data_IF_098359255986
#
_entry.id   IF_098359255986
#
_cell.length_a   1.000
_cell.length_b   1.000
_cell.length_c   1.000
_cell.angle_alpha   90.00
_cell.angle_beta   90.00
_cell.angle_gamma   90.00
#
_symmetry.space_group_name_H-M   'P 1'
#
loop_
_entity.id
_entity.type
_entity.pdbx_description
1 polymer ?
#
# COMPACT_ATOMS: atom_id res chain seq x y z
N UNK A 1 29.00 14.51 9.59
CA UNK A 1 28.87 13.65 9.39
C UNK A 1 26.74 13.52 9.23
N UNK A 2 25.96 13.98 10.62
CA UNK A 2 24.96 13.88 10.84
C UNK A 2 24.65 14.91 9.68
N UNK A 3 24.75 15.84 9.44
CA UNK A 3 23.99 16.72 8.54
C UNK A 3 23.62 16.16 7.09
N UNK A 4 24.22 15.23 6.89
CA UNK A 4 24.57 14.56 5.95
C UNK A 4 23.36 13.31 5.50
N UNK A 5 23.33 13.04 6.90
CA UNK A 5 22.35 11.81 6.67
C UNK A 5 20.90 12.38 7.33
N UNK A 6 20.79 13.00 7.99
CA UNK A 6 19.54 13.48 8.31
C UNK A 6 18.70 13.70 7.51
N UNK A 7 18.61 14.15 5.94
CA UNK A 7 17.63 14.33 4.87
C UNK A 7 17.16 12.77 4.82
N UNK A 8 18.50 12.11 4.22
CA UNK A 8 17.94 10.26 4.52
C UNK A 8 17.20 9.94 5.31
N UNK A 9 17.21 10.40 6.35
CA UNK A 9 16.28 9.97 7.26
C UNK A 9 15.14 10.67 7.49
N UNK A 10 14.85 11.53 7.36
CA UNK A 10 13.31 12.43 7.24
C UNK A 10 12.38 11.62 5.96
N UNK A 11 13.20 11.70 4.50
CA UNK A 11 12.99 10.74 3.31
C UNK A 11 12.77 8.84 3.65
N UNK A 12 13.55 8.94 4.42
CA UNK A 12 13.36 6.98 4.94
C UNK A 12 12.16 7.01 5.63
N UNK A 13 11.95 7.85 7.17
CA UNK A 13 10.75 7.62 7.59
C UNK A 13 9.11 8.02 6.17
N UNK A 14 9.35 9.23 5.71
CA UNK A 14 8.40 9.40 4.66
C UNK A 14 7.93 7.96 3.31
N UNK A 15 9.15 7.83 3.35
CA UNK A 15 8.80 6.53 2.14
C UNK A 15 8.68 5.05 3.36
N UNK A 16 8.94 4.67 4.11
CA UNK A 16 8.35 4.61 5.10
C UNK A 16 6.96 4.15 5.31
N UNK A 17 6.53 5.36 5.82
CA UNK A 17 5.09 5.56 5.84
C UNK A 17 4.29 5.36 4.70
N UNK A 18 5.00 5.97 3.24
CA UNK A 18 4.09 5.44 1.69
C UNK A 18 3.83 3.49 1.91
N UNK A 19 4.79 2.92 1.99
CA UNK A 19 5.41 1.85 1.82
C UNK A 19 3.91 0.98 2.82
N UNK A 20 4.23 2.05 4.45
CA UNK A 20 2.60 1.50 5.14
C UNK A 20 1.17 1.22 4.67
N UNK A 21 1.31 2.63 3.84
CA UNK A 21 0.17 2.56 3.39
C UNK A 21 -0.31 1.51 2.12
N UNK A 22 0.25 0.99 2.18
CA UNK A 22 0.02 0.21 0.77
C UNK A 22 -0.02 -1.27 1.17
N UNK A 23 1.32 -1.65 2.14
CA UNK A 23 1.81 -3.05 3.35
C UNK A 23 0.19 -3.23 3.93
N UNK A 24 -0.64 -2.07 4.75
CA UNK A 24 -1.91 -2.40 5.18
C UNK A 24 -2.75 -3.11 4.31
N UNK A 25 -2.65 -2.35 3.26
CA UNK A 25 -4.00 -2.91 2.26
C UNK A 25 -3.70 -4.41 1.39
N UNK A 26 -2.27 -4.87 1.48
CA UNK A 26 -1.62 -5.88 1.08
C UNK A 26 -2.32 -7.13 2.64
N UNK A 27 -1.87 -6.36 3.51
CA UNK A 27 -2.15 -7.40 5.11
C UNK A 27 -3.41 -7.67 5.11
N UNK A 28 -4.27 -6.64 5.25
CA UNK A 28 -5.79 -6.89 5.09
C UNK A 28 -6.62 -7.78 4.30
N UNK A 29 -5.84 -8.36 3.04
CA UNK A 29 -6.58 -8.72 1.92
C UNK A 29 -6.40 -10.26 2.29
N UNK A 30 -4.52 -10.03 2.47
CA UNK A 30 -4.65 -11.91 3.09
C UNK A 30 -4.75 -12.32 4.42
N UNK A 31 -5.01 -11.38 4.84
CA UNK A 31 -5.56 -11.79 6.42
C UNK A 31 -6.54 -12.45 6.32
N UNK A 32 -7.74 -12.20 5.35
CA UNK A 32 -8.91 -12.62 5.25
C UNK A 32 -9.22 -13.45 4.05
N UNK A 33 -8.51 -13.17 3.02
CA UNK A 33 -8.58 -14.41 1.55
C UNK A 33 -7.55 -15.15 1.39
N UNK A 34 -6.13 -15.18 2.27
CA UNK A 34 -4.93 -16.28 2.11
C UNK A 34 -4.47 -15.94 0.53
N UNK A 35 -4.88 -14.65 0.33
CA UNK A 35 -4.56 -14.53 -1.21
C UNK A 35 -3.78 -13.04 -1.25
N UNK A 36 -2.29 -13.20 -2.08
CA UNK A 36 -1.82 -11.66 -2.42
C UNK A 36 -2.72 -11.24 -3.12
N UNK A 37 -3.07 -9.94 -3.49
CA UNK A 37 -3.65 -8.86 -3.99
C UNK A 37 -2.69 -8.09 -5.03
N UNK A 38 -2.02 -8.68 -6.49
CA UNK A 38 -1.09 -8.22 -6.57
C UNK A 38 -1.35 -7.08 -7.58
N UNK A 39 -2.61 -6.48 -7.77
CA UNK A 39 -2.93 -5.44 -8.84
C UNK A 39 -3.36 -4.10 -7.89
N UNK A 40 -2.53 -4.31 -6.42
CA UNK A 40 -3.04 -3.44 -5.32
C UNK A 40 -1.91 -2.40 -5.70
N UNK A 41 -0.73 -2.72 -6.33
CA UNK A 41 0.30 -1.35 -6.49
C UNK A 41 -0.01 -0.49 -8.23
N UNK A 42 -0.86 -1.11 -8.67
CA UNK A 42 -1.73 -0.71 -10.03
C UNK A 42 -3.17 0.13 -9.45
N UNK A 43 -3.80 -0.56 -8.57
CA UNK A 43 -4.34 0.38 -8.06
C UNK A 43 -3.99 2.12 -7.46
N UNK A 44 -2.60 1.61 -6.98
CA UNK A 44 -2.03 2.70 -6.43
C UNK A 44 -1.89 3.94 -7.55
N UNK A 45 -1.40 3.27 -8.54
CA UNK A 45 -0.81 3.69 -9.58
C UNK A 45 -2.23 4.98 -11.12
N UNK A 46 -3.22 3.96 -10.93
CA UNK A 46 -4.32 4.43 -10.83
C UNK A 46 -4.55 5.62 -10.10
N UNK A 47 -5.03 5.85 -9.19
CA UNK A 47 -4.93 6.67 -8.50
C UNK A 47 -4.25 7.97 -8.52
N UNK A 48 -2.99 8.06 -8.84
CA UNK A 48 -1.95 9.08 -9.31
C UNK A 48 -2.06 9.51 -11.18
N UNK A 49 -2.85 8.80 -11.42
CA UNK A 49 -3.22 9.17 -13.30
C UNK A 49 -4.54 9.71 -12.96
N UNK A 50 -5.75 9.36 -11.83
CA UNK A 50 -7.01 9.75 -11.43
C UNK A 50 -6.54 11.32 -11.21
N UNK A 51 -5.54 11.64 -10.15
CA UNK A 51 -5.26 12.82 -9.84
C UNK A 51 -4.58 13.87 -11.22
N UNK A 52 -3.94 13.77 -12.34
CA UNK A 52 -3.30 13.85 -13.33
C UNK A 52 -4.43 14.15 -14.19
N UNK A 53 -5.36 13.46 -14.75
CA UNK A 53 -6.86 14.30 -15.64
C UNK A 53 -7.25 14.98 -14.60
N UNK A 54 -7.86 14.99 -13.75
CA UNK A 54 -9.13 15.26 -12.73
C UNK A 54 -8.39 16.84 -12.19
N UNK A 55 -7.70 17.06 -11.81
CA UNK A 55 -6.78 18.06 -11.56
C UNK A 55 -6.28 19.20 -12.59
N UNK A 56 -6.27 18.61 -14.26
CA UNK A 56 -6.13 19.21 -15.40
C UNK A 56 -7.61 20.17 -15.58
N UNK A 57 -8.58 19.83 -14.65
CA UNK A 57 -10.23 20.33 -15.41
C UNK A 57 -10.58 21.12 -13.93
N UNK A 58 -10.59 20.65 -12.98
CA UNK A 58 -10.41 20.93 -11.23
C UNK A 58 -9.74 21.17 -10.80
N UNK A 59 -10.29 22.18 -9.39
CA UNK A 59 -8.93 22.69 -8.15
C UNK A 59 -8.79 21.46 -7.28
N UNK A 60 -7.27 21.10 -6.91
CA UNK A 60 -6.58 20.33 -6.53
C UNK A 60 -7.70 20.01 -5.27
N UNK A 61 -8.44 21.12 -4.52
CA UNK A 61 -9.17 20.92 -3.21
C UNK A 61 -10.02 19.78 -3.87
N UNK A 62 -10.79 19.95 -4.87
CA UNK A 62 -12.02 18.96 -5.27
C UNK A 62 -11.79 17.59 -5.45
N UNK A 63 -10.33 17.68 -6.56
CA UNK A 63 -9.54 16.45 -7.19
C UNK A 63 -9.18 15.26 -6.43
N UNK A 64 -8.63 15.75 -5.28
CA UNK A 64 -8.06 15.19 -4.29
C UNK A 64 -9.21 13.98 -3.40
N UNK A 65 -10.91 14.14 -2.97
CA UNK A 65 -11.58 13.34 -2.73
C UNK A 65 -12.00 12.79 -3.96
N UNK A 66 -12.16 13.35 -4.96
CA UNK A 66 -12.73 12.66 -6.03
C UNK A 66 -12.21 11.47 -6.82
N UNK A 67 -10.52 11.52 -6.56
CA UNK A 67 -9.41 10.16 -6.79
C UNK A 67 -9.83 9.53 -5.95
N UNK A 68 -9.77 9.77 -4.61
CA UNK A 68 -9.86 8.59 -3.41
C UNK A 68 -10.92 7.76 -3.86
N UNK A 69 -12.61 8.79 -4.16
CA UNK A 69 -13.82 7.80 -4.34
C UNK A 69 -13.88 7.00 -5.63
N UNK A 70 -13.21 7.61 -6.52
CA UNK A 70 -12.66 6.46 -7.64
C UNK A 70 -11.90 5.50 -7.84
N UNK A 71 -10.89 5.72 -6.56
CA UNK A 71 -9.63 4.79 -6.29
C UNK A 71 -10.73 3.88 -5.79
N UNK A 72 -11.55 3.88 -5.09
CA UNK A 72 -12.03 3.01 -4.06
C UNK A 72 -13.14 2.81 -5.16
N UNK A 73 -13.56 2.70 -6.17
CA UNK A 73 -14.67 2.16 -6.95
C UNK A 73 -13.59 1.66 -7.84
N UNK A 74 -12.78 1.51 -8.44
CA UNK A 74 -12.29 1.18 -9.25
C UNK A 74 -11.84 -0.04 -8.23
N UNK A 75 -11.06 -0.29 -6.86
CA UNK A 75 -10.63 -1.37 -6.02
C UNK A 75 -11.76 -2.29 -5.70
N UNK A 76 -12.90 -1.82 -5.60
CA UNK A 76 -14.26 -2.69 -5.35
C UNK A 76 -14.70 -3.01 -6.83
N UNK A 77 -14.26 -2.20 -7.50
CA UNK A 77 -14.67 -3.24 -9.35
C UNK A 77 -13.33 -4.42 -9.32
N UNK A 78 -12.58 -4.22 -8.77
CA UNK A 78 -11.49 -5.54 -9.14
C UNK A 78 -11.96 -6.39 -8.60
N UNK A 79 -12.46 -6.33 -6.92
CA UNK A 79 -12.89 -6.89 -6.25
C UNK A 79 -14.19 -7.88 -6.78
N UNK A 80 -14.74 -7.13 -7.61
CA UNK A 80 -15.83 -7.82 -8.17
C UNK A 80 -16.21 -8.41 -9.29
N UNK A 81 -15.41 -7.95 -10.01
CA UNK A 81 -14.65 -8.55 -11.34
C UNK A 81 -14.18 -9.67 -11.27
N UNK A 82 -12.76 -9.41 -10.72
CA UNK A 82 -11.85 -10.95 -10.84
C UNK A 82 -11.45 -11.50 -9.49
N UNK A 83 -12.15 -11.20 -8.03
CA UNK A 83 -11.67 -11.78 -7.17
C UNK A 83 -13.34 -12.79 -6.56
N UNK A 84 -14.28 -12.32 -6.93
CA UNK A 84 -15.82 -12.88 -6.27
C UNK A 84 -15.93 -13.86 -7.22
N UNK A 85 -15.97 -14.30 -8.33
CA UNK A 85 -16.11 -15.34 -9.49
C UNK A 85 -15.17 -16.09 -9.01
N UNK A 86 -13.98 -16.10 -8.84
CA UNK A 86 -12.96 -17.13 -8.27
C UNK A 86 -12.76 -17.67 -6.91
N UNK A 87 -13.81 -17.29 -6.28
CA UNK A 87 -13.88 -16.90 -4.37
C UNK A 87 -13.66 -18.93 -4.57
N UNK A 88 -14.05 -19.87 -5.01
CA UNK A 88 -14.05 -20.76 -4.94
C UNK A 88 -13.50 -21.90 -5.62
N UNK A 89 -12.72 -21.18 -6.96
CA UNK A 89 -11.90 -21.78 -7.44
C UNK A 89 -10.73 -21.79 -6.99
N UNK A 90 -9.42 -23.11 -7.21
CA UNK A 90 -8.19 -23.02 -6.36
C UNK A 90 -7.14 -22.08 -6.54
N UNK A 91 -6.33 -21.62 -5.13
CA UNK A 91 -5.96 -20.63 -5.01
C UNK A 91 -4.95 -19.95 -6.30
N UNK A 92 -4.45 -21.02 -7.02
CA UNK A 92 -3.43 -20.43 -7.92
C UNK A 92 -4.60 -19.82 -9.17
N UNK A 93 -5.40 -20.24 -9.41
CA UNK A 93 -6.63 -19.60 -10.22
C UNK A 93 -6.58 -17.97 -10.02
N UNK A 94 -7.12 -17.76 -8.43
CA UNK A 94 -7.22 -16.71 -8.32
C UNK A 94 -6.07 -15.70 -8.16
N UNK A 95 -4.71 -16.34 -7.74
CA UNK A 95 -3.57 -15.90 -8.00
C UNK A 95 -3.29 -15.02 -9.56
N UNK A 96 -3.32 -16.19 -10.48
CA UNK A 96 -3.19 -16.07 -12.04
C UNK A 96 -4.38 -14.65 -12.40
N UNK A 97 -5.73 -15.16 -11.97
CA UNK A 97 -6.59 -13.97 -12.07
C UNK A 97 -5.54 -12.16 -11.59
N UNK A 98 -5.23 -12.24 -10.59
CA UNK A 98 -4.90 -10.97 -9.93
C UNK A 98 -3.78 -10.60 -10.73
N UNK A 99 -2.91 -11.62 -11.19
CA UNK A 99 -1.71 -11.20 -12.08
C UNK A 99 -2.26 -10.41 -13.62
N UNK A 100 -3.68 -10.94 -13.72
CA UNK A 100 -4.38 -10.81 -15.10
C UNK A 100 -4.63 -9.36 -15.23
N UNK A 101 -5.28 -9.11 -14.01
CA UNK A 101 -6.36 -7.62 -13.80
C UNK A 101 -5.12 -7.05 -13.62
N UNK A 102 -3.51 -6.98 -13.17
CA UNK A 102 -2.55 -6.10 -12.89
C UNK A 102 -1.95 -6.01 -14.26
N UNK A 103 -1.45 -6.80 -14.97
CA UNK A 103 -1.60 -6.40 -16.54
C UNK A 103 -2.56 -5.59 -17.44
N UNK A 104 -3.98 -5.82 -17.27
CA UNK A 104 -4.95 -5.10 -17.69
C UNK A 104 -4.70 -3.88 -17.03
N UNK A 105 -4.78 -3.31 -16.26
CA UNK A 105 -4.54 -1.96 -15.28
C UNK A 105 -3.65 -1.16 -15.92
N UNK A 106 -2.17 -2.10 -16.38
CA UNK A 106 -0.89 -1.31 -16.39
C UNK A 106 -0.79 -0.88 -17.95
N UNK A 107 -1.61 -1.99 -18.91
CA UNK A 107 -1.99 -1.65 -20.02
C UNK A 107 -2.80 -0.96 -20.66
N UNK A 108 -4.01 -0.87 -19.82
CA UNK A 108 -5.25 0.15 -19.78
C UNK A 108 -4.42 1.66 -19.62
N UNK A 109 -3.76 1.74 -18.68
CA UNK A 109 -3.12 2.84 -18.46
C UNK A 109 -2.12 3.26 -19.55
N UNK A 110 -1.19 2.43 -20.06
CA UNK A 110 -0.14 2.42 -21.20
C UNK A 110 -0.88 3.24 -22.29
N UNK A 111 -2.41 2.50 -22.76
CA UNK A 111 -2.94 2.74 -23.95
C UNK A 111 -3.69 4.46 -23.76
N UNK A 112 -4.06 5.08 -22.62
CA UNK A 112 -4.97 5.99 -22.28
C UNK A 112 -3.64 7.27 -22.36
N UNK A 113 -2.17 6.79 -22.04
CA UNK A 113 -1.46 7.85 -21.94
C UNK A 113 -0.33 8.02 -22.55
N UNK A 114 -0.19 7.10 -24.00
CA UNK A 114 0.53 6.86 -24.99
C UNK A 114 1.59 5.95 -24.20
N UNK A 115 1.90 5.47 -23.15
CA UNK A 115 3.16 5.00 -22.43
C UNK A 115 3.86 6.43 -22.07
N UNK A 116 3.52 7.57 -22.34
CA UNK A 116 4.50 8.44 -21.79
C UNK A 116 3.97 8.52 -20.06
N UNK A 117 5.19 9.06 -19.28
CA UNK A 117 5.13 10.11 -18.27
C UNK A 117 4.10 10.90 -18.23
N UNK A 118 3.77 11.40 -17.23
CA UNK A 118 2.83 12.57 -17.13
C UNK A 118 3.29 13.05 -15.47
N UNK A 119 2.96 14.57 -15.93
CA UNK A 119 3.39 15.17 -14.93
C UNK A 119 2.38 15.79 -13.50
N UNK A 120 2.55 15.56 -12.27
CA UNK A 120 1.38 14.85 -11.05
C UNK A 120 1.25 16.62 -11.42
N UNK A 121 0.10 17.29 -10.89
CA UNK A 121 -0.11 18.72 -10.13
C UNK A 121 0.32 18.76 -8.66
N UNK A 122 1.30 19.75 -8.75
CA UNK A 122 1.33 20.79 -7.72
C UNK A 122 0.32 20.66 -6.60
N UNK A 123 0.39 20.31 -5.34
CA UNK A 123 -0.74 20.32 -4.06
C UNK A 123 0.45 21.61 -3.43
N UNK A 124 -0.29 22.83 -3.72
CA UNK A 124 0.50 24.18 -2.87
C UNK A 124 0.98 24.30 -1.35
N UNK A 125 -0.02 23.39 -0.36
CA UNK A 125 0.10 23.41 0.71
C UNK A 125 0.91 22.37 1.47
N UNK A 126 1.54 21.22 0.54
CA UNK A 126 2.12 20.10 1.29
C UNK A 126 3.37 20.14 0.24
N UNK A 127 3.70 20.90 -1.01
CA UNK A 127 5.13 20.90 -2.12
C UNK A 127 5.67 21.54 -1.50
N UNK A 128 5.37 22.56 -0.54
CA UNK A 128 5.98 23.55 -0.04
C UNK A 128 7.48 23.25 0.61
N UNK A 129 8.71 23.80 0.24
CA UNK A 129 9.88 23.55 0.99
C UNK A 129 10.05 24.03 2.70
N UNK A 130 10.31 23.38 3.61
CA UNK A 130 10.53 23.59 5.05
C UNK A 130 11.97 23.37 5.39
N UNK A 131 12.62 24.18 6.26
CA UNK A 131 14.28 24.02 6.88
C UNK A 131 14.36 23.30 7.90
N UNK A 132 14.64 22.04 8.03
CA UNK A 132 14.42 21.45 9.52
C UNK A 132 16.00 21.36 9.85
N UNK A 133 16.58 22.16 10.48
CA UNK A 133 17.96 22.21 11.24
C UNK A 133 18.98 22.55 9.50
N UNK A 134 19.23 21.30 9.44
CA UNK A 134 20.43 21.73 7.99
C UNK A 134 19.80 21.35 7.35
N UNK A 135 18.71 20.46 6.98
CA UNK A 135 18.20 19.65 6.13
C UNK A 135 17.03 20.67 5.62
N UNK A 136 16.72 20.56 4.26
CA UNK A 136 15.66 21.43 3.65
C UNK A 136 14.95 20.32 3.20
N UNK A 137 12.90 20.01 2.97
CA UNK A 137 12.84 18.92 2.41
C UNK A 137 11.40 19.58 2.38
N UNK A 138 10.55 18.93 1.72
CA UNK A 138 8.93 19.17 1.50
C UNK A 138 8.40 18.94 2.72
N UNK A 139 7.66 19.50 3.04
CA UNK A 139 6.28 19.65 3.84
C UNK A 139 5.54 18.36 3.82
N UNK A 140 5.43 17.76 2.77
CA UNK A 140 5.14 16.50 2.75
C UNK A 140 5.51 15.20 3.02
N UNK A 141 7.51 15.54 3.28
CA UNK A 141 7.93 14.22 3.48
C UNK A 141 7.57 14.78 5.51
N UNK A 142 6.95 15.32 5.83
CA UNK A 142 6.58 15.10 7.14
C UNK A 142 4.61 15.05 7.42
N UNK A 143 4.33 15.19 6.47
CA UNK A 143 2.92 15.30 6.89
C UNK A 143 2.75 13.76 6.52
N UNK A 144 3.33 12.99 5.50
CA UNK A 144 3.39 11.75 5.15
C UNK A 144 3.29 10.59 6.71
N UNK A 145 4.46 10.48 7.05
CA UNK A 145 4.33 9.47 8.58
C UNK A 145 3.09 9.78 9.18
N UNK A 146 2.87 11.18 9.99
CA UNK A 146 2.11 11.69 10.48
C UNK A 146 0.78 11.12 10.46
N UNK A 147 0.51 11.42 8.88
CA UNK A 147 -0.95 10.70 8.64
C UNK A 147 -0.98 9.42 8.20
N UNK A 148 -0.15 8.87 7.89
CA UNK A 148 0.10 7.20 8.33
C UNK A 148 -0.10 6.59 9.67
N UNK A 149 0.00 7.16 10.66
CA UNK A 149 -0.50 6.83 11.91
C UNK A 149 -1.44 7.04 12.43
N UNK A 150 -1.93 8.54 11.83
CA UNK A 150 -3.04 8.66 12.34
C UNK A 150 -4.50 7.77 11.42
N UNK A 151 -3.87 7.63 10.59
CA UNK A 151 -5.09 6.10 9.48
C UNK A 151 -4.91 4.95 9.56
N UNK A 152 -3.44 4.67 10.26
CA UNK A 152 -3.49 3.02 10.62
C UNK A 152 -3.93 3.18 12.18
N UNK A 153 -4.08 4.21 13.14
CA UNK A 153 -4.46 4.35 14.16
C UNK A 153 -5.86 3.83 14.00
N UNK A 154 -6.47 4.78 13.36
CA UNK A 154 -8.20 4.84 13.09
C UNK A 154 -8.33 3.39 12.41
N UNK A 155 -8.01 2.84 11.47
CA UNK A 155 -8.42 1.79 10.93
C UNK A 155 -8.06 0.41 12.00
N UNK A 156 -7.47 0.46 13.04
CA UNK A 156 -7.25 -0.42 14.20
C UNK A 156 -8.03 -0.41 14.69
N UNK A 157 -8.55 0.50 15.27
CA UNK A 157 -9.52 1.19 15.87
C UNK A 157 -10.98 0.75 15.37
N UNK A 158 -11.04 0.94 14.32
CA UNK A 158 -12.12 0.06 13.29
C UNK A 158 -12.20 -1.33 13.28
N UNK A 159 -11.04 -1.47 13.24
CA UNK A 159 -11.21 -3.35 13.23
C UNK A 159 -11.24 -4.03 14.54
N UNK A 160 -10.84 -3.25 15.57
CA UNK A 160 -11.17 -3.38 17.12
C UNK A 160 -12.61 -3.22 17.73
N UNK A 161 -12.93 -1.95 17.58
CA UNK A 161 -13.99 -1.26 18.46
C UNK A 161 -15.82 -1.50 17.50
N UNK A 162 -15.48 -1.53 15.94
CA UNK A 162 -16.65 -1.87 15.44
C UNK A 162 -17.47 -3.23 14.32
N UNK A 163 -18.39 -3.41 14.87
CA UNK A 163 -19.07 -4.69 13.99
C UNK A 163 -18.77 -4.70 13.05
N UNK A 164 -18.35 -4.15 11.91
CA UNK A 164 -17.57 -4.47 11.02
C UNK A 164 -16.29 -5.53 10.76
N UNK A 165 -15.21 -4.25 11.46
CA UNK A 165 -13.78 -5.06 12.56
C UNK A 165 -14.37 -6.68 13.03
N UNK A 166 -15.27 -6.82 13.84
CA UNK A 166 -15.84 -7.47 14.31
C UNK A 166 -15.53 -9.18 13.30
N UNK A 167 -16.16 -8.84 12.91
CA UNK A 167 -16.87 -9.70 10.99
C UNK A 167 -15.51 -10.08 10.61
N UNK A 168 -14.60 -9.29 10.62
CA UNK A 168 -13.15 -9.23 9.26
C UNK A 168 -12.78 -10.40 10.33
N UNK A 169 -12.47 -9.69 11.60
CA UNK A 169 -11.66 -10.92 12.62
C UNK A 169 -12.30 -12.18 12.74
N UNK A 170 -13.55 -12.30 12.39
CA UNK A 170 -13.99 -13.82 12.59
C UNK A 170 -13.94 -14.29 11.64
N UNK A 171 -14.14 -13.70 10.07
CA UNK A 171 -14.04 -14.25 8.95
C UNK A 171 -12.01 -14.70 8.77
N UNK A 172 -11.38 -13.45 9.73
CA UNK A 172 -10.06 -14.02 9.57
C UNK A 172 -9.53 -15.58 10.06
N UNK A 173 -10.06 -15.94 11.06
CA UNK A 173 -9.92 -16.92 12.15
C UNK A 173 -10.30 -18.45 11.89
N UNK A 174 -11.52 -18.25 10.93
CA UNK A 174 -12.30 -18.93 10.44
C UNK A 174 -13.69 -18.94 9.16
N UNK A 175 -12.98 -19.05 8.13
CA UNK A 175 -13.61 -18.59 6.87
C UNK A 175 -15.11 -19.02 6.66
N UNK A 176 -15.15 -21.06 6.91
CA UNK A 176 -15.97 -21.66 6.44
C UNK A 176 -17.26 -21.77 7.89
N UNK A 177 -16.71 -21.67 9.06
CA UNK A 177 -17.84 -21.20 9.68
C UNK A 177 -18.74 -19.91 10.35
N UNK A 178 -17.67 -18.66 9.97
CA UNK A 178 -18.02 -17.04 9.91
C UNK A 178 -19.43 -17.48 9.46
N UNK A 179 -20.30 -17.50 8.23
CA UNK A 179 -21.43 -17.61 7.43
C UNK A 179 -22.69 -18.03 8.82
N UNK A 180 -21.85 -19.34 9.54
CA UNK A 180 -23.24 -20.10 10.18
C UNK A 180 -23.26 -19.22 11.64
N UNK A 181 -22.61 -18.08 11.68
CA UNK A 181 -22.61 -16.87 13.05
C UNK A 181 -23.28 -15.85 12.47
N UNK A 182 -23.93 -16.25 10.53
CA UNK A 182 -24.94 -15.04 10.24
C UNK A 182 -23.50 -14.26 9.72
N UNK A 183 -22.46 -14.07 9.65
CA UNK A 183 -21.69 -12.68 9.30
C UNK A 183 -21.64 -13.40 7.13
N UNK A 184 -21.73 -12.23 6.70
CA UNK A 184 -21.76 -12.16 5.36
C UNK A 184 -20.30 -12.28 4.92
N UNK A 185 -19.36 -12.99 4.24
CA UNK A 185 -18.15 -13.11 3.94
C UNK A 185 -17.94 -11.58 2.46
N UNK A 186 -19.20 -11.90 1.66
CA UNK A 186 -18.69 -10.85 0.31
C UNK A 186 -18.53 -9.30 1.06
N UNK A 187 -19.52 -9.24 2.13
CA UNK A 187 -19.22 -8.23 2.31
C UNK A 187 -18.19 -7.45 3.30
N UNK A 188 -17.88 -8.64 3.75
CA UNK A 188 -16.50 -8.50 4.98
C UNK A 188 -15.46 -8.12 4.01
N UNK A 189 -15.25 -9.31 2.36
CA UNK A 189 -14.16 -8.86 1.64
C UNK A 189 -14.65 -7.19 0.72
N UNK A 190 -15.59 -7.34 0.36
CA UNK A 190 -15.59 -5.99 -0.35
C UNK A 190 -15.25 -4.78 0.78
N UNK A 191 -15.53 -4.80 1.54
CA UNK A 191 -15.17 -3.92 2.94
C UNK A 191 -13.38 -3.70 3.09
N UNK A 192 -12.74 -4.38 2.89
CA UNK A 192 -11.75 -4.98 2.87
C UNK A 192 -10.79 -4.34 1.73
N UNK A 193 -11.10 -4.42 0.47
CA UNK A 193 -10.95 -3.87 -0.55
C UNK A 193 -10.95 -2.16 -1.15
N UNK A 194 -12.40 -2.07 -0.31
CA UNK A 194 -12.35 -0.46 -0.49
C UNK A 194 -11.44 0.17 1.17
N UNK A 195 -11.26 -0.44 1.89
CA UNK A 195 -10.24 0.09 2.83
C UNK A 195 -8.98 0.16 2.18
N UNK A 196 -8.62 -0.95 1.32
CA UNK A 196 -7.50 -0.83 0.79
C UNK A 196 -7.24 0.22 0.10
N UNK A 197 -8.34 0.29 -0.97
CA UNK A 197 -7.78 0.86 -1.90
C UNK A 197 -8.24 2.57 -1.27
N UNK A 198 -8.77 2.86 -0.39
CA UNK A 198 -8.59 4.32 -0.12
C UNK A 198 -7.21 4.55 0.46
N UNK A 199 -6.62 3.36 1.30
CA UNK A 199 -5.15 4.06 1.66
C UNK A 199 -4.13 3.97 0.56
N UNK A 200 -4.73 3.33 -0.24
CA UNK A 200 -3.96 3.46 -1.46
C UNK A 200 -4.12 4.39 -2.39
N UNK A 201 -4.80 4.97 -2.40
CA UNK A 201 -5.54 6.30 -2.64
C UNK A 201 -4.40 7.57 -2.03
N UNK A 202 -5.34 7.36 -0.21
CA UNK A 202 -4.00 8.14 0.18
C UNK A 202 -2.50 8.45 0.17
N UNK A 203 -1.91 7.46 0.45
CA UNK A 203 -0.97 6.82 -0.60
C UNK A 203 -0.31 7.58 -1.72
N UNK A 204 -1.01 7.07 -2.73
CA UNK A 204 -0.65 7.60 -4.24
C UNK A 204 -0.45 8.75 -4.06
N UNK A 205 -1.28 9.98 -3.53
CA UNK A 205 -1.49 11.41 -3.32
C UNK A 205 -0.37 11.14 -2.73
N UNK A 206 0.02 11.37 -1.76
CA UNK A 206 1.08 11.46 -0.62
C UNK A 206 2.57 11.29 -1.84
N UNK A 207 2.82 10.19 -2.25
CA UNK A 207 3.76 9.32 -3.25
C UNK A 207 4.07 10.49 -3.92
N UNK A 208 3.00 10.72 -5.10
CA UNK A 208 3.52 11.46 -5.82
C UNK A 208 3.39 13.09 -6.03
N UNK A 209 3.18 13.80 -4.70
CA UNK A 209 3.20 14.96 -3.94
C UNK A 209 4.64 14.60 -3.90
N UNK A 210 5.40 13.86 -3.43
CA UNK A 210 6.93 13.91 -3.60
C UNK A 210 7.63 13.45 -4.73
N UNK A 211 7.09 12.79 -5.45
CA UNK A 211 7.93 12.16 -6.88
C UNK A 211 6.83 12.73 -8.06
N UNK A 212 6.99 14.01 -8.84
CA UNK A 212 5.87 14.02 -9.32
C UNK A 212 6.23 13.74 -10.99
N UNK A 213 6.49 12.95 -11.16
CA UNK A 213 6.04 11.58 -12.30
C UNK A 213 5.31 11.00 -11.63
N UNK A 214 4.77 10.45 -13.05
CA UNK A 214 3.79 9.08 -12.98
C UNK A 214 3.48 8.58 -14.34
N UNK A 215 4.20 7.36 -14.62
CA UNK A 215 4.16 6.59 -15.41
C UNK A 215 3.73 5.30 -15.27
N UNK A 216 3.11 4.84 -16.46
CA UNK A 216 1.70 3.07 -15.99
C UNK A 216 2.10 1.97 -15.51
N UNK A 217 3.80 2.12 -14.99
CA UNK A 217 4.19 0.98 -14.33
C UNK A 217 4.49 1.27 -12.95
N UNK A 218 4.77 2.84 -12.48
CA UNK A 218 5.51 3.32 -11.03
C UNK A 218 5.03 2.50 -10.14
N UNK A 219 3.42 2.45 -10.05
CA UNK A 219 3.70 1.43 -9.06
C UNK A 219 3.90 -0.01 -8.44
N UNK A 220 4.45 -0.93 -9.77
CA UNK A 220 5.17 -2.08 -9.28
C UNK A 220 6.16 -2.09 -8.55
N UNK A 221 7.30 -1.23 -8.20
CA UNK A 221 8.24 -1.01 -7.17
C UNK A 221 7.87 -0.99 -5.87
N UNK A 222 7.20 0.27 -5.92
CA UNK A 222 6.34 0.51 -4.29
C UNK A 222 5.86 -0.61 -3.69
N UNK A 223 4.44 -1.30 -4.80
CA UNK A 223 3.62 -2.44 -4.62
C UNK A 223 4.34 -3.44 -4.00
N UNK A 224 5.80 -3.52 -4.97
CA UNK A 224 6.71 -4.84 -4.61
C UNK A 224 6.89 -4.86 -3.10
N UNK A 225 7.78 -3.31 -2.76
CA UNK A 225 8.31 -3.19 -1.42
C UNK A 225 7.24 -3.15 -0.55
N UNK A 226 6.17 -2.35 -0.55
CA UNK A 226 5.47 -2.89 0.61
C UNK A 226 4.76 -3.77 0.79
N UNK A 227 4.76 -4.75 -0.16
CA UNK A 227 4.70 -6.55 -0.28
C UNK A 227 5.49 -7.00 0.78
N UNK A 228 7.16 -6.74 0.75
CA UNK A 228 7.99 -7.31 1.21
C UNK A 228 8.11 -6.85 2.67
N UNK A 229 7.79 -5.35 3.05
CA UNK A 229 7.53 -4.85 3.91
C UNK A 229 6.13 -5.91 4.97
N UNK A 230 5.11 -5.80 4.27
CA UNK A 230 3.71 -6.76 4.74
C UNK A 230 4.61 -8.03 5.54
N UNK A 231 5.35 -8.88 4.51
CA UNK A 231 5.83 -10.43 4.63
C UNK A 231 6.72 -10.43 6.11
N UNK A 232 8.18 -9.06 5.71
CA UNK A 232 8.76 -8.89 7.26
C UNK A 232 8.01 -8.78 8.20
N UNK A 233 7.16 -7.63 8.12
CA UNK A 233 6.61 -7.51 9.25
C UNK A 233 6.04 -8.61 9.66
N UNK A 234 5.31 -9.44 9.00
CA UNK A 234 4.43 -10.80 9.53
C UNK A 234 2.88 -10.60 8.94
N UNK A 235 3.02 -11.21 7.40
CA UNK A 235 1.43 -10.79 7.06
C UNK A 235 0.50 -11.07 7.65
N UNK A 236 -0.14 -10.67 7.84
CA UNK A 236 -1.69 -10.49 8.56
C UNK A 236 -1.80 -9.78 9.60
N UNK A 237 -0.81 -9.21 10.44
CA UNK A 237 -0.48 -8.46 11.45
C UNK A 237 -0.26 -6.58 10.80
N UNK A 238 -1.34 -6.00 10.77
CA UNK A 238 -1.28 -4.56 10.69
C UNK A 238 -0.18 -3.87 11.54
N UNK A 239 -0.18 -3.83 12.63
CA UNK A 239 1.18 -3.47 13.08
C UNK A 239 2.57 -3.73 12.71
N UNK A 240 2.82 -4.69 12.16
CA UNK A 240 3.68 -6.08 11.97
C UNK A 240 4.07 -4.88 10.65
N UNK A 241 3.03 -4.86 9.53
CA UNK A 241 3.20 -4.66 8.37
C UNK A 241 3.38 -3.10 8.03
N UNK A 242 3.17 -2.15 9.21
CA UNK A 242 3.70 -0.95 9.45
C UNK A 242 5.03 -0.63 9.94
N UNK A 243 5.46 -1.18 10.82
CA UNK A 243 6.64 -1.32 11.19
C UNK A 243 7.44 -1.96 10.23
N UNK A 244 7.50 -3.15 9.83
CA UNK A 244 8.06 -3.68 8.45
C UNK A 244 7.99 -2.39 7.43
N UNK A 245 7.00 -1.61 7.23
CA UNK A 245 7.67 -0.69 5.80
C UNK A 245 8.31 0.68 6.41
N UNK A 246 8.28 0.73 7.70
CA UNK A 246 8.96 2.34 8.51
C UNK A 246 10.43 1.29 8.34
N UNK A 247 11.09 0.44 8.45
CA UNK A 247 12.26 -0.19 8.36
C UNK A 247 12.70 -0.21 7.53
N UNK A 248 11.78 -1.04 6.16
CA UNK A 248 12.61 -0.88 5.02
C UNK A 248 12.76 0.33 3.93
N UNK A 249 11.76 1.91 4.93
CA UNK A 249 12.05 3.05 4.26
C UNK A 249 13.41 3.61 4.69
N UNK A 250 13.63 3.49 5.94
CA UNK A 250 14.58 4.20 6.50
C UNK A 250 16.10 3.46 6.06
N UNK A 251 15.92 1.86 6.35
CA UNK A 251 17.38 1.17 5.56
C UNK A 251 17.47 1.34 4.27
N UNK A 252 16.55 1.56 2.83
CA UNK A 252 17.04 1.77 1.50
C UNK A 252 17.60 3.42 1.90
N UNK A 253 16.77 4.29 2.33
CA UNK A 253 17.45 5.65 2.29
C UNK A 253 18.82 5.82 2.75
N UNK A 254 18.84 5.22 4.16
CA UNK A 254 20.67 4.77 4.67
C UNK A 254 21.48 4.55 3.41
N UNK A 255 21.06 3.47 3.11
CA UNK A 255 21.71 2.83 1.54
C UNK A 255 22.04 3.61 0.77
N UNK A 256 21.01 4.55 0.43
CA UNK A 256 21.13 6.06 -0.81
C UNK A 256 21.91 6.89 -0.01
N UNK A 257 22.10 7.24 1.71
CA UNK A 257 22.97 8.05 1.50
C UNK A 257 24.28 7.71 2.02
N UNK A 258 24.81 6.08 2.62
CA UNK A 258 25.94 5.72 1.77
C UNK A 258 26.72 5.49 0.30
N UNK A 259 25.88 6.55 -0.30
CA UNK A 259 25.86 6.26 -1.91
C UNK A 259 25.59 5.27 -2.77
N UNK A 260 25.21 3.94 -1.94
CA UNK A 260 24.95 2.60 -2.99
C UNK A 260 23.14 2.75 -3.58
N UNK A 261 22.85 3.73 -4.12
CA UNK A 261 21.87 4.59 -4.73
C UNK A 261 21.04 2.85 -5.38
N UNK A 262 22.13 2.63 -6.66
CA UNK A 262 21.57 1.27 -7.78
C UNK A 262 21.51 0.49 -6.60
N UNK A 263 22.17 -0.36 -5.52
CA UNK A 263 21.62 -1.07 -5.04
C UNK A 263 20.48 -1.51 -3.97
N UNK A 264 20.21 -0.27 -3.88
CA UNK A 264 19.12 0.53 -2.15
C UNK A 264 18.17 -0.75 -2.66
N UNK A 265 17.61 -1.06 -3.64
CA UNK A 265 16.55 -2.11 -4.06
C UNK A 265 16.71 -3.53 -3.86
N UNK A 266 18.22 -3.95 -4.32
CA UNK A 266 18.99 -5.33 -3.88
C UNK A 266 18.39 -5.52 -2.09
N UNK A 267 19.23 -4.68 -2.06
CA UNK A 267 19.27 -4.79 -0.28
C UNK A 267 18.06 -4.90 0.41
N UNK A 268 16.83 -4.11 -0.08
CA UNK A 268 15.16 -4.78 0.44
C UNK A 268 14.75 -5.87 0.51
N UNK A 269 15.39 -6.13 -0.62
CA UNK A 269 14.81 -7.90 -1.09
C UNK A 269 16.04 -8.69 -0.37
N UNK A 270 17.30 -8.88 -0.24
CA UNK A 270 18.42 -9.35 0.50
C UNK A 270 17.53 -9.42 1.73
N UNK A 271 17.48 -8.33 2.14
CA UNK A 271 16.94 -8.39 3.97
C UNK A 271 15.15 -8.99 4.20
N UNK A 272 14.44 -9.16 3.18
CA UNK A 272 13.86 -10.11 3.04
C UNK A 272 13.94 -11.66 3.03
N UNK A 273 14.76 -11.89 2.13
CA UNK A 273 15.19 -13.19 1.78
C UNK A 273 15.74 -13.54 3.81
N UNK A 274 16.97 -12.61 4.05
CA UNK A 274 17.59 -13.32 5.27
C UNK A 274 16.14 -13.35 6.22
N UNK A 275 15.25 -12.44 6.43
CA UNK A 275 14.63 -12.11 7.44
C UNK A 275 13.59 -13.20 7.18
N UNK A 276 12.97 -14.31 6.01
CA UNK A 276 12.06 -15.22 5.65
C UNK A 276 13.42 -16.75 5.71
N UNK A 277 14.36 -16.94 6.42
CA UNK A 277 15.32 -17.73 6.36
C UNK A 277 15.62 -18.04 7.85
N UNK A 278 15.63 -17.08 8.62
CA UNK A 278 15.55 -17.28 10.19
C UNK A 278 14.13 -17.08 10.24
N UNK A 279 13.20 -16.31 10.49
CA UNK A 279 11.65 -16.00 10.94
C UNK A 279 10.60 -15.70 9.35
N UNK A 280 10.47 -17.21 9.30
CA UNK A 280 9.73 -17.68 7.62
C UNK A 280 8.26 -16.39 7.94
N UNK A 281 7.75 -16.32 9.50
CA UNK A 281 6.19 -16.06 10.11
C UNK A 281 6.78 -14.63 10.19
N UNK A 282 7.62 -13.92 9.68
CA UNK A 282 8.29 -12.10 9.67
C UNK A 282 7.91 -12.09 11.04
N UNK A 283 8.66 -10.42 11.50
CA UNK A 283 8.93 -10.16 12.80
C UNK A 283 7.29 -9.96 14.38
N UNK A 284 6.32 -10.17 13.92
CA UNK A 284 5.01 -10.30 14.37
C UNK A 284 3.71 -11.22 13.37
N UNK A 285 4.65 -11.96 13.04
CA UNK A 285 3.62 -13.20 12.20
C UNK A 285 3.41 -14.17 13.47
N UNK A 286 2.23 -14.62 13.62
CA UNK A 286 1.59 -15.82 14.10
C UNK A 286 1.48 -16.94 13.77
N UNK A 287 2.25 -18.05 14.63
CA UNK A 287 2.33 -19.14 14.27
C UNK A 287 1.10 -19.54 13.71
N UNK A 288 1.00 -20.36 12.69
CA UNK A 288 -0.09 -21.23 12.29
C UNK A 288 -0.10 -22.31 13.01
N UNK A 289 -0.60 -22.87 13.86
CA UNK A 289 -0.76 -24.18 14.41
C UNK A 289 -1.93 -24.98 13.79
N UNK A 290 -1.31 -25.55 12.55
CA UNK A 290 -2.41 -26.95 12.08
C UNK A 290 -2.69 -27.58 13.42
N UNK A 291 -4.07 -27.58 13.44
CA UNK A 291 -4.93 -28.12 13.89
C UNK A 291 -4.94 -29.26 13.30
N UNK A 292 -4.31 -30.27 13.91
CA UNK A 292 -4.46 -31.88 13.64
C UNK A 292 -5.73 -32.49 14.28
#
# INVERSE_FOLDING_TARGET
MFDKILPYLLSGISVGGQYALIAVGYTMVYGILRLINFAHGDIFTAAGFFMVYIAATLPVQVAIPLVVVLTVILGFTVERAAYKPLRSAPRMSVMISAIGVSYLLQNLMWYVTGGLAKQYPTIPWISNSITIGPATTKVVTIVTPILTILLVIALVTIIQKTKIGMAMRAVSKDFETAPLMGIKIDSVISTTFIIGSLLAAVGSVLYFTNYTSVTPTVGAMPGLKAFVAAVFGGIGSIPGAVIGAFIIGICENLIKALGYTTFSDAFTFALLIVILLFKPTGLFGEKISEKV
#
